data_IF_659457092082
#
_entry.id   IF_659457092082
#
_cell.length_a   1.000
_cell.length_b   1.000
_cell.length_c   1.000
_cell.angle_alpha   90.00
_cell.angle_beta   90.00
_cell.angle_gamma   90.00
#
_symmetry.space_group_name_H-M   'P 1'
#
loop_
_entity.id
_entity.type
_entity.pdbx_description
1 polymer ?
#
# COMPACT_ATOMS: atom_id res chain seq x y z
N UNK A 1 -83.92 5.96 -48.56
CA UNK A 1 -83.04 5.17 -47.73
C UNK A 1 -81.76 5.36 -47.75
N UNK A 2 -81.41 6.20 -46.27
CA UNK A 2 -80.12 7.02 -46.56
C UNK A 2 -79.33 6.08 -45.25
N UNK A 3 -78.04 5.72 -45.19
CA UNK A 3 -77.14 4.71 -44.42
C UNK A 3 -76.28 5.33 -43.90
N UNK A 4 -75.87 5.76 -42.75
CA UNK A 4 -75.30 6.09 -42.36
C UNK A 4 -74.23 5.46 -41.16
N UNK A 5 -73.21 5.83 -41.72
CA UNK A 5 -71.84 5.00 -41.45
C UNK A 5 -71.14 5.71 -40.49
N UNK A 6 -71.37 4.93 -39.33
CA UNK A 6 -70.41 5.33 -37.89
C UNK A 6 -68.77 4.72 -38.45
N UNK A 7 -68.21 6.08 -37.82
CA UNK A 7 -66.52 5.69 -38.03
C UNK A 7 -66.13 5.90 -37.11
N UNK A 8 -65.37 4.20 -36.19
CA UNK A 8 -65.11 4.03 -34.53
C UNK A 8 -63.58 4.52 -34.94
N UNK A 9 -63.30 5.55 -34.16
CA UNK A 9 -61.64 6.04 -33.91
C UNK A 9 -60.92 5.27 -32.83
N UNK A 10 -60.03 4.33 -32.79
CA UNK A 10 -59.19 3.69 -31.95
C UNK A 10 -58.05 4.68 -31.70
N UNK A 11 -58.19 5.43 -30.80
CA UNK A 11 -57.28 6.22 -29.94
C UNK A 11 -56.27 5.06 -29.65
N UNK A 12 -55.26 4.99 -30.01
CA UNK A 12 -54.16 4.35 -29.59
C UNK A 12 -52.81 5.39 -28.55
N UNK A 13 -53.16 5.11 -27.37
CA UNK A 13 -52.26 5.83 -26.23
C UNK A 13 -50.61 5.07 -26.62
N UNK A 14 -49.92 5.53 -26.76
CA UNK A 14 -48.59 4.69 -26.87
C UNK A 14 -47.85 5.01 -25.56
N UNK A 15 -47.75 4.78 -24.39
CA UNK A 15 -46.74 5.25 -23.27
C UNK A 15 -45.67 4.91 -23.59
N UNK A 16 -45.11 5.75 -23.79
CA UNK A 16 -43.73 5.97 -23.69
C UNK A 16 -42.78 5.53 -22.15
N UNK A 17 -42.60 4.58 -22.13
CA UNK A 17 -41.75 4.39 -20.95
C UNK A 17 -40.17 4.90 -20.70
N UNK A 18 -40.09 5.87 -20.56
CA UNK A 18 -39.23 7.05 -20.37
C UNK A 18 -37.99 5.68 -19.28
N UNK A 19 -37.51 4.69 -19.38
CA UNK A 19 -36.18 4.00 -18.80
C UNK A 19 -35.38 5.28 -18.59
N UNK A 20 -35.28 5.88 -17.24
CA UNK A 20 -34.21 6.91 -16.81
C UNK A 20 -33.20 5.78 -16.67
N UNK A 21 -32.10 5.51 -16.87
CA UNK A 21 -30.92 4.43 -16.84
C UNK A 21 -29.97 5.69 -15.91
N UNK A 22 -30.29 5.78 -14.43
CA UNK A 22 -29.00 5.72 -13.66
C UNK A 22 -28.26 5.32 -14.56
N UNK A 23 -27.03 6.04 -15.28
CA UNK A 23 -25.44 5.89 -15.31
C UNK A 23 -24.95 5.87 -14.24
N UNK A 24 -24.86 4.90 -13.34
CA UNK A 24 -23.99 5.28 -12.05
C UNK A 24 -22.19 5.64 -12.81
N UNK A 25 -22.36 7.16 -12.56
CA UNK A 25 -21.08 7.70 -12.61
C UNK A 25 -20.22 6.31 -11.81
N UNK A 26 -19.50 5.60 -13.24
CA UNK A 26 -18.17 5.04 -12.82
C UNK A 26 -17.07 5.93 -12.45
N UNK A 27 -16.56 5.71 -10.82
CA UNK A 27 -15.62 6.67 -10.36
C UNK A 27 -14.55 6.60 -10.93
N UNK A 28 -13.66 7.11 -11.39
CA UNK A 28 -12.69 7.54 -12.43
C UNK A 28 -11.40 7.02 -11.42
N UNK A 29 -10.65 5.62 -11.79
CA UNK A 29 -9.75 5.42 -10.67
C UNK A 29 -8.36 6.37 -10.37
N UNK A 30 -8.12 6.93 -9.25
CA UNK A 30 -7.34 7.95 -8.88
C UNK A 30 -6.54 6.77 -8.34
N UNK A 31 -5.20 7.51 -7.63
CA UNK A 31 -3.67 7.17 -7.27
C UNK A 31 -4.15 7.85 -5.95
N UNK A 32 -3.94 6.53 -4.70
CA UNK A 32 -4.53 7.22 -3.56
C UNK A 32 -3.38 6.67 -2.61
N UNK A 33 -2.43 7.60 -1.73
CA UNK A 33 -2.35 7.03 -1.03
C UNK A 33 -2.58 6.34 0.41
N UNK A 34 -2.02 4.70 0.15
CA UNK A 34 -2.64 3.21 0.81
C UNK A 34 -2.11 3.18 2.23
N UNK A 35 -0.76 3.28 2.26
CA UNK A 35 0.55 3.23 3.12
C UNK A 35 1.28 4.70 2.69
N UNK A 36 2.06 5.14 4.51
CA UNK A 36 2.77 6.09 4.22
C UNK A 36 3.45 6.30 5.87
N UNK A 37 4.78 6.82 5.72
CA UNK A 37 5.46 6.91 6.61
C UNK A 37 6.37 8.34 6.82
N UNK A 38 6.70 9.00 7.53
CA UNK A 38 7.96 9.82 7.81
C UNK A 38 8.99 9.12 8.15
N UNK A 39 10.02 9.58 7.20
CA UNK A 39 11.83 9.46 8.13
C UNK A 39 11.90 10.30 8.90
N UNK A 40 12.13 9.62 10.15
CA UNK A 40 12.71 10.23 11.31
C UNK A 40 14.17 10.54 11.40
N UNK A 41 15.11 9.63 11.18
CA UNK A 41 16.57 9.84 11.25
C UNK A 41 17.66 9.37 10.50
N UNK A 42 18.74 9.30 10.36
CA UNK A 42 19.64 8.63 9.41
C UNK A 42 19.94 7.02 10.87
N UNK A 43 19.74 6.30 9.81
CA UNK A 43 19.93 4.86 10.63
C UNK A 43 21.84 4.79 11.17
N UNK A 44 21.84 3.94 12.02
CA UNK A 44 23.12 3.85 12.73
C UNK A 44 24.08 2.74 12.18
N UNK A 45 23.21 1.57 11.49
CA UNK A 45 23.89 0.56 11.09
C UNK A 45 23.68 0.68 9.23
N UNK A 46 24.80 0.79 8.48
CA UNK A 46 24.72 0.77 6.96
C UNK A 46 24.34 -0.59 6.27
N UNK A 47 24.17 -0.61 5.29
CA UNK A 47 23.87 -1.26 4.21
C UNK A 47 25.11 -1.63 3.24
N UNK A 48 25.19 -2.43 3.28
CA UNK A 48 26.42 -2.51 1.80
C UNK A 48 26.07 -4.23 1.04
N UNK A 49 25.94 -3.22 -0.12
CA UNK A 49 25.83 -4.55 -1.70
C UNK A 49 24.76 -6.37 -0.91
N UNK A 50 23.63 -5.01 -0.70
CA UNK A 50 22.67 -6.21 0.32
C UNK A 50 21.60 -5.50 -0.07
N UNK A 51 20.10 -6.30 0.18
CA UNK A 51 19.03 -6.16 -0.59
C UNK A 51 18.10 -6.22 0.98
N UNK A 52 17.51 -4.68 1.41
CA UNK A 52 16.20 -4.97 2.44
C UNK A 52 14.91 -5.26 1.62
N UNK A 53 13.72 -5.81 2.47
CA UNK A 53 12.52 -6.15 2.36
C UNK A 53 11.31 -5.41 3.49
N UNK A 54 11.26 -4.23 2.84
CA UNK A 54 9.92 -3.26 3.68
C UNK A 54 8.85 -3.84 4.02
N UNK A 55 8.27 -4.59 4.71
CA UNK A 55 6.68 -4.60 4.51
C UNK A 55 5.98 -3.72 4.92
N UNK A 56 4.69 -3.21 4.24
CA UNK A 56 3.80 -2.26 4.23
C UNK A 56 2.43 -3.00 3.67
N UNK A 57 1.49 -2.33 4.78
CA UNK A 57 0.09 -3.20 5.07
C UNK A 57 -0.91 -1.48 4.17
N UNK A 58 -1.30 -2.28 2.92
CA UNK A 58 -2.03 -1.06 2.21
C UNK A 58 -3.45 -1.11 2.67
N UNK A 59 -4.03 -0.23 2.82
CA UNK A 59 -5.32 -0.13 3.47
C UNK A 59 -6.52 0.10 2.57
N UNK A 60 -6.41 0.33 1.02
CA UNK A 60 -7.31 -0.24 0.18
C UNK A 60 -6.94 -1.22 -1.28
N UNK A 61 -7.67 -1.30 -1.84
CA UNK A 61 -8.02 -2.20 -2.92
C UNK A 61 -7.77 -1.34 -4.21
N UNK A 62 -7.12 -2.25 -4.95
CA UNK A 62 -6.81 -1.76 -5.95
C UNK A 62 -5.94 -2.68 -7.35
N UNK A 63 -5.73 -1.67 -8.88
CA UNK A 63 -5.08 -2.93 -9.69
C UNK A 63 -4.28 -2.61 -9.80
N UNK A 64 -3.50 -1.53 -9.28
CA UNK A 64 -1.80 -0.98 -9.28
C UNK A 64 -1.18 -0.35 -8.18
N UNK A 65 0.42 -0.36 -8.14
CA UNK A 65 0.70 0.68 -7.15
C UNK A 65 2.31 1.24 -7.71
N UNK A 66 2.41 2.53 -6.95
CA UNK A 66 3.46 2.64 -7.26
C UNK A 66 3.97 3.22 -5.58
N UNK A 67 5.53 2.86 -5.89
CA UNK A 67 6.51 3.42 -4.04
C UNK A 67 6.85 4.57 -4.47
N UNK A 68 7.21 5.17 -3.31
CA UNK A 68 7.90 6.40 -3.38
C UNK A 68 8.58 6.32 -2.36
N UNK A 69 10.34 6.53 -2.87
CA UNK A 69 11.56 6.09 -1.77
C UNK A 69 11.77 7.97 -1.75
N UNK A 70 12.71 7.70 -0.11
CA UNK A 70 12.45 8.86 0.55
C UNK A 70 14.20 9.08 0.95
N UNK A 71 15.32 9.98 0.90
CA UNK A 71 16.40 10.18 1.32
C UNK A 71 16.43 11.10 2.16
N UNK A 72 15.69 11.70 2.60
CA UNK A 72 15.40 13.00 4.03
C UNK A 72 17.00 13.02 4.58
N UNK A 73 17.50 11.71 5.06
CA UNK A 73 18.23 12.10 5.95
C UNK A 73 19.46 11.96 5.22
N UNK A 74 19.36 11.50 3.84
CA UNK A 74 20.55 10.69 3.24
C UNK A 74 21.78 11.82 2.99
N UNK A 75 23.32 12.19 3.36
CA UNK A 75 24.03 13.08 2.89
C UNK A 75 24.44 13.33 1.87
N UNK A 76 24.56 11.98 0.77
CA UNK A 76 24.78 11.67 -0.42
C UNK A 76 23.83 11.06 -1.14
N UNK A 77 23.83 10.93 -2.75
CA UNK A 77 23.09 10.45 -3.53
C UNK A 77 22.61 8.97 -2.83
N UNK A 78 21.48 8.30 -2.90
CA UNK A 78 20.92 7.12 -2.58
C UNK A 78 21.07 5.99 -4.03
N UNK A 79 22.18 5.00 -4.43
CA UNK A 79 21.94 4.30 -5.37
C UNK A 79 20.98 3.20 -4.66
N UNK A 80 19.57 3.23 -6.25
CA UNK A 80 19.40 1.36 -5.83
C UNK A 80 19.61 0.98 -6.87
N UNK A 81 20.01 -0.60 -7.16
CA UNK A 81 20.00 -1.07 -7.98
C UNK A 81 18.92 -1.81 -8.56
N UNK A 82 18.39 -2.25 -8.33
CA UNK A 82 16.57 -2.47 -8.10
C UNK A 82 15.76 -2.71 -7.58
N UNK A 83 14.49 -2.53 -7.88
CA UNK A 83 13.40 -2.46 -6.98
C UNK A 83 12.09 -3.29 -7.82
N UNK A 84 12.12 -4.38 -6.15
CA UNK A 84 10.74 -4.80 -6.64
C UNK A 84 9.18 -4.89 -5.65
N UNK A 85 8.02 -4.89 -5.82
CA UNK A 85 7.34 -5.16 -4.83
C UNK A 85 6.39 -6.81 -5.28
N UNK A 86 6.06 -6.84 -4.40
CA UNK A 86 5.12 -8.13 -4.05
C UNK A 86 4.03 -8.33 -3.10
N UNK A 87 3.42 -9.34 -2.77
CA UNK A 87 2.33 -9.84 -2.05
C UNK A 87 3.14 -10.79 -1.32
N UNK A 88 3.09 -10.23 0.12
CA UNK A 88 3.61 -10.96 1.67
C UNK A 88 3.00 -11.92 2.03
N UNK A 89 3.21 -13.41 2.11
CA UNK A 89 2.25 -14.41 2.65
C UNK A 89 3.03 -14.95 3.85
N UNK A 90 4.47 -14.77 4.40
CA UNK A 90 4.37 -14.90 5.66
C UNK A 90 6.09 -14.65 6.12
N UNK A 91 6.87 -14.28 7.01
CA UNK A 91 7.87 -13.82 7.28
C UNK A 91 8.48 -13.03 6.00
N UNK A 92 9.37 -13.29 5.25
CA UNK A 92 10.18 -12.26 4.72
C UNK A 92 9.46 -13.72 2.41
N UNK A 93 8.62 -14.22 2.91
CA UNK A 93 8.26 -14.83 1.84
C UNK A 93 7.00 -14.46 0.94
N UNK A 94 6.99 -14.08 -0.17
CA UNK A 94 6.10 -13.68 -1.11
C UNK A 94 5.26 -14.93 -1.77
N UNK A 95 3.66 -14.39 -2.30
CA UNK A 95 3.01 -15.07 -2.99
C UNK A 95 3.99 -15.47 -4.22
N UNK A 96 3.79 -16.76 -4.93
CA UNK A 96 3.90 -17.40 -6.08
C UNK A 96 3.93 -16.09 -7.07
N UNK A 97 4.99 -16.15 -8.45
CA UNK A 97 4.64 -15.03 -9.22
C UNK A 97 3.92 -13.83 -8.69
N UNK A 98 4.03 -13.11 -7.58
CA UNK A 98 3.54 -11.92 -7.21
C UNK A 98 4.60 -10.56 -7.61
N UNK A 99 5.92 -11.35 -7.30
CA UNK A 99 6.76 -10.14 -7.52
C UNK A 99 7.00 -9.56 -8.73
N UNK A 100 6.95 -8.06 -8.86
CA UNK A 100 6.75 -7.36 -9.68
C UNK A 100 8.23 -6.31 -10.03
N UNK A 101 8.83 -6.38 -10.84
CA UNK A 101 10.34 -5.19 -11.14
C UNK A 101 9.49 -3.70 -11.25
N UNK A 102 9.92 -3.06 -10.07
CA UNK A 102 9.56 -1.53 -9.97
C UNK A 102 10.40 -0.80 -11.42
N UNK A 103 10.19 0.32 -11.89
CA UNK A 103 10.73 1.34 -12.25
C UNK A 103 10.76 2.42 -12.62
N UNK A 104 11.63 3.45 -12.87
CA UNK A 104 11.85 4.99 -12.45
C UNK A 104 12.10 5.58 -13.48
N UNK A 105 10.93 5.68 -14.19
CA UNK A 105 11.49 6.78 -15.17
C UNK A 105 11.86 5.79 -16.25
N UNK A 106 10.95 4.56 -16.25
CA UNK A 106 11.40 3.47 -17.39
C UNK A 106 13.06 3.02 -16.82
N UNK A 107 12.73 3.41 -16.36
CA UNK A 107 14.49 2.72 -15.56
C UNK A 107 15.07 2.08 -14.46
N UNK A 108 15.20 0.83 -14.84
CA UNK A 108 15.15 -0.23 -13.31
C UNK A 108 16.09 0.09 -12.02
N UNK A 109 17.06 1.03 -12.52
CA UNK A 109 17.76 1.56 -11.59
C UNK A 109 17.45 2.87 -11.57
N UNK A 110 17.69 3.56 -10.13
CA UNK A 110 17.42 5.13 -9.64
C UNK A 110 18.33 5.42 -8.80
N UNK A 111 18.46 6.52 -8.89
CA UNK A 111 19.53 7.47 -7.78
C UNK A 111 18.47 8.83 -7.03
N UNK A 112 18.20 8.11 -5.94
CA UNK A 112 17.64 9.29 -5.03
C UNK A 112 18.49 10.36 -4.60
N UNK A 113 18.34 11.91 -5.03
CA UNK A 113 18.88 12.59 -4.43
C UNK A 113 19.03 12.94 -2.89
N UNK A 114 20.31 13.60 -2.38
CA UNK A 114 20.26 13.73 -0.45
C UNK A 114 19.16 14.71 -0.28
N UNK A 115 18.60 14.79 -0.10
CA UNK A 115 17.66 15.42 0.89
C UNK A 115 16.44 14.88 0.09
N UNK A 116 16.23 14.30 -1.21
CA UNK A 116 14.77 14.07 -1.95
C UNK A 116 14.41 13.00 -1.83
N UNK A 117 13.15 12.83 -2.48
CA UNK A 117 13.02 11.73 -2.99
C UNK A 117 12.19 11.48 -4.30
N UNK A 118 11.85 10.27 -4.68
CA UNK A 118 11.49 9.52 -5.78
C UNK A 118 10.27 8.99 -5.90
N UNK A 119 9.60 8.82 -7.01
CA UNK A 119 8.34 8.10 -7.56
C UNK A 119 8.37 7.02 -8.44
N UNK A 120 7.86 5.83 -8.03
CA UNK A 120 8.34 4.64 -9.25
C UNK A 120 7.26 5.09 -10.42
N UNK A 121 6.93 4.18 -11.53
CA UNK A 121 5.97 4.01 -12.42
C UNK A 121 5.33 3.37 -12.48
N UNK A 122 4.31 3.25 -12.67
CA UNK A 122 3.19 2.57 -12.21
C UNK A 122 3.57 0.88 -12.21
N UNK A 123 3.29 0.22 -11.21
CA UNK A 123 3.74 -1.34 -11.21
C UNK A 123 1.77 -2.49 -11.31
N UNK A 124 1.73 -2.40 -12.28
CA UNK A 124 0.56 -3.50 -12.56
C UNK A 124 0.29 -5.06 -11.70
N UNK A 125 -0.05 -4.26 -10.36
CA UNK A 125 -0.26 -5.54 -9.11
C UNK A 125 -1.36 -5.39 -8.10
N UNK A 126 -2.57 -6.06 -8.94
CA UNK A 126 -4.01 -6.06 -8.18
C UNK A 126 -3.49 -6.37 -6.59
N UNK A 127 -3.99 -5.34 -5.76
CA UNK A 127 -4.05 -5.47 -4.24
C UNK A 127 -5.42 -5.74 -3.34
N UNK A 128 -5.25 -6.22 -2.03
CA UNK A 128 -6.76 -6.21 -1.78
C UNK A 128 -6.56 -5.04 -0.64
N UNK A 129 -7.24 -4.82 -0.14
CA UNK A 129 -7.40 -3.95 1.10
C UNK A 129 -6.90 -5.06 2.35
N UNK A 130 -6.28 -4.50 2.99
CA UNK A 130 -5.21 -4.47 4.22
C UNK A 130 -4.56 -5.68 3.85
N UNK A 131 -3.70 -5.66 2.45
CA UNK A 131 -2.90 -6.62 2.70
C UNK A 131 -1.62 -6.66 2.68
N UNK A 132 -1.23 -6.94 2.97
CA UNK A 132 0.93 -7.03 3.32
C UNK A 132 1.44 -7.04 2.08
N UNK A 133 2.48 -5.78 1.41
CA UNK A 133 2.97 -5.81 0.51
C UNK A 133 4.47 -5.53 1.26
N UNK A 134 5.49 -6.53 0.51
CA UNK A 134 6.93 -6.25 0.37
C UNK A 134 7.93 -5.45 -0.94
N UNK A 135 8.45 -4.57 -0.22
CA UNK A 135 9.27 -3.74 -1.27
C UNK A 135 10.86 -3.78 -0.88
N UNK A 136 11.14 -4.89 -1.97
CA UNK A 136 12.32 -5.24 -1.93
C UNK A 136 13.26 -4.48 -2.96
N UNK A 137 14.64 -3.65 -2.02
CA UNK A 137 15.37 -2.71 -2.86
C UNK A 137 16.64 -3.38 -2.61
N UNK A 138 17.60 -3.79 -3.70
CA UNK A 138 18.99 -3.76 -3.75
C UNK A 138 20.12 -2.65 -3.22
N UNK A 139 20.69 -2.17 -2.50
CA UNK A 139 21.58 -1.37 -2.45
C UNK A 139 22.66 -1.72 -2.65
N UNK A 140 23.58 -1.13 -3.71
CA UNK A 140 24.83 -1.69 -4.88
C UNK A 140 26.41 -0.97 -3.88
N UNK A 141 26.03 -0.16 -3.42
CA UNK A 141 26.59 0.51 -2.60
C UNK A 141 26.85 -0.15 -1.36
N UNK A 142 28.20 0.02 -0.86
CA UNK A 142 29.06 0.43 1.01
C UNK A 142 28.44 0.93 1.46
N UNK A 143 28.16 0.97 2.83
CA UNK A 143 28.39 1.34 4.17
C UNK A 143 26.92 2.70 4.02
N UNK A 144 25.80 1.98 3.03
CA UNK A 144 24.68 3.21 3.11
C UNK A 144 23.73 3.17 4.09
N UNK A 145 23.97 4.23 4.91
CA UNK A 145 23.09 4.16 5.94
C UNK A 145 21.60 4.34 5.60
N UNK A 146 20.49 3.94 5.88
CA UNK A 146 19.46 4.82 5.67
C UNK A 146 18.76 5.73 6.12
N UNK A 147 18.16 6.81 5.21
CA UNK A 147 16.88 6.89 6.04
C UNK A 147 16.04 6.67 6.39
N UNK A 148 15.26 6.35 7.47
CA UNK A 148 14.45 5.72 8.55
C UNK A 148 13.56 6.29 8.99
N UNK A 149 12.37 5.14 9.38
CA UNK A 149 11.39 5.66 10.20
C UNK A 149 11.43 4.45 11.57
N UNK A 150 11.95 4.34 12.38
CA UNK A 150 12.31 4.17 13.49
C UNK A 150 10.76 3.29 14.46
N UNK A 151 10.51 2.21 14.88
CA UNK A 151 9.59 1.42 15.65
C UNK A 151 8.38 1.45 14.77
N UNK A 152 8.72 1.14 13.45
CA UNK A 152 7.42 0.95 12.75
C UNK A 152 6.23 0.05 12.66
N UNK A 153 6.53 -0.90 14.15
CA UNK A 153 5.99 -1.71 14.18
C UNK A 153 5.13 -3.08 13.48
N UNK A 154 6.04 -3.05 12.50
CA UNK A 154 6.45 -4.07 11.62
C UNK A 154 7.63 -4.66 11.17
N UNK A 155 7.62 -6.53 11.26
CA UNK A 155 9.09 -6.20 11.10
C UNK A 155 9.40 -6.74 9.48
N UNK A 156 10.38 -5.98 9.10
CA UNK A 156 10.78 -6.08 8.30
C UNK A 156 12.32 -6.74 7.81
N UNK A 157 13.11 -7.54 6.41
CA UNK A 157 13.75 -8.01 6.49
C UNK A 157 15.09 -7.45 5.88
N UNK A 158 16.37 -7.85 5.91
CA UNK A 158 17.33 -8.04 5.28
C UNK A 158 18.04 -9.23 5.00
N UNK A 159 18.43 -9.12 3.70
CA UNK A 159 19.79 -9.93 3.57
C UNK A 159 21.57 -9.73 4.18
N UNK A 160 22.25 -10.49 4.47
CA UNK A 160 23.40 -9.94 5.30
C UNK A 160 24.44 -8.97 4.16
N UNK A 161 24.51 -8.50 4.47
CA UNK A 161 25.81 -7.17 3.91
C UNK A 161 26.80 -8.61 2.80
N UNK A 162 26.99 -7.84 1.55
CA UNK A 162 27.65 -8.63 0.34
C UNK A 162 26.49 -9.93 -0.02
N UNK A 163 25.49 -10.03 0.24
CA UNK A 163 24.65 -10.80 -0.37
C UNK A 163 24.28 -10.39 -1.69
N UNK A 164 24.42 -9.47 -2.23
CA UNK A 164 24.28 -8.36 -3.48
C UNK A 164 22.35 -8.87 -3.76
N UNK A 165 21.99 -8.34 -5.16
CA UNK A 165 20.83 -8.65 -4.99
C UNK A 165 19.65 -9.60 -5.21
N UNK A 166 18.88 -9.88 -4.26
CA UNK A 166 17.86 -10.33 -3.87
C UNK A 166 16.61 -9.87 -4.39
N UNK A 167 16.45 -8.83 -4.64
CA UNK A 167 15.09 -7.70 -4.89
C UNK A 167 14.25 -8.75 -5.53
N UNK A 168 14.67 -10.11 -6.47
CA UNK A 168 13.78 -10.72 -7.74
C UNK A 168 13.31 -11.83 -6.31
N UNK A 169 14.02 -12.27 -5.63
CA UNK A 169 13.29 -13.66 -4.79
C UNK A 169 12.16 -13.96 -4.06
N UNK A 170 11.24 -14.57 -4.10
CA UNK A 170 10.66 -14.56 -3.51
C UNK A 170 10.16 -15.73 -2.59
N UNK A 171 11.19 -16.29 -2.14
CA UNK A 171 11.42 -16.79 -1.20
C UNK A 171 11.99 -16.21 0.30
N UNK A 172 11.81 -16.63 1.53
CA UNK A 172 12.22 -16.10 2.55
C UNK A 172 13.70 -16.35 2.67
N UNK A 173 14.28 -17.35 1.95
CA UNK A 173 15.93 -17.63 2.57
C UNK A 173 17.04 -17.08 2.05
N UNK A 174 17.06 -15.70 1.64
CA UNK A 174 18.23 -15.00 1.03
C UNK A 174 18.02 -14.12 2.60
N UNK A 175 17.04 -13.74 3.36
CA UNK A 175 16.59 -12.73 4.12
C UNK A 175 17.39 -13.15 5.62
N UNK A 176 18.12 -12.99 6.50
CA UNK A 176 18.73 -13.66 7.00
C UNK A 176 18.59 -13.17 8.57
N UNK A 177 18.23 -11.31 8.48
CA UNK A 177 18.41 -10.55 9.68
C UNK A 177 17.05 -9.77 9.38
N UNK A 178 16.57 -9.23 10.54
CA UNK A 178 15.32 -8.15 10.71
C UNK A 178 15.38 -7.06 11.12
N UNK A 179 14.28 -5.87 10.93
CA UNK A 179 14.92 -4.54 11.41
C UNK A 179 13.14 -4.40 11.73
N UNK A 180 12.82 -3.87 12.67
CA UNK A 180 11.43 -2.94 13.40
C UNK A 180 11.40 -1.60 12.41
N UNK A 181 12.72 -1.13 11.63
CA UNK A 181 12.54 0.37 11.12
C UNK A 181 12.22 -0.03 9.65
N UNK A 182 11.67 1.31 9.06
CA UNK A 182 11.32 0.93 7.72
C UNK A 182 12.60 1.99 7.01
N UNK A 183 12.88 1.64 6.21
CA UNK A 183 13.87 2.20 5.18
C UNK A 183 13.83 2.59 3.57
N UNK A 184 14.33 3.95 4.05
CA UNK A 184 13.98 4.47 2.26
C UNK A 184 12.56 4.44 1.75
N UNK A 185 11.43 3.73 2.22
CA UNK A 185 10.29 3.58 1.87
C UNK A 185 9.34 4.54 2.25
N UNK A 186 8.88 5.54 1.66
CA UNK A 186 7.88 6.75 2.33
C UNK A 186 6.16 6.35 2.37
N UNK A 187 5.86 5.78 1.05
CA UNK A 187 4.50 5.52 0.86
C UNK A 187 4.32 4.64 -0.09
N UNK A 188 3.12 3.95 -0.27
CA UNK A 188 2.69 3.03 -1.13
C UNK A 188 1.13 3.89 -1.95
N UNK A 189 1.31 3.84 -2.98
CA UNK A 189 -0.12 4.52 -3.51
C UNK A 189 -0.48 3.49 -4.46
N UNK A 190 -1.80 3.68 -4.62
CA UNK A 190 -2.92 2.74 -5.01
C UNK A 190 -3.69 3.12 -5.73
N UNK A 191 -4.26 2.49 -7.21
CA UNK A 191 -4.99 3.01 -8.24
C UNK A 191 -5.78 2.91 -7.89
N UNK A 192 -6.52 3.19 -6.98
CA UNK A 192 -8.00 2.63 -6.73
C UNK A 192 -9.42 3.57 -7.29
N UNK A 193 -10.71 3.00 -7.62
CA UNK A 193 -11.81 4.03 -8.19
C UNK A 193 -13.13 3.46 -7.22
N UNK A 194 -12.93 2.72 -5.64
CA UNK A 194 -13.64 2.45 -4.81
C UNK A 194 -13.18 3.92 -3.55
N UNK A 195 -12.18 4.52 -3.55
CA UNK A 195 -11.98 5.35 -2.78
C UNK A 195 -11.56 6.54 -3.24
N UNK A 196 -12.02 7.82 -2.07
CA UNK A 196 -11.63 9.55 -2.05
C UNK A 196 -10.55 10.19 -2.19
N UNK A 197 -9.59 9.57 -0.82
CA UNK A 197 -8.62 10.11 -0.58
C UNK A 197 -8.17 9.36 0.09
N UNK A 198 -7.32 9.81 1.38
CA UNK A 198 -5.87 8.99 2.02
C UNK A 198 -6.56 10.28 3.87
N UNK A 199 -6.40 9.57 4.75
CA UNK A 199 -6.51 10.24 6.16
C UNK A 199 -4.88 9.59 6.38
N UNK A 200 -4.24 11.28 6.49
CA UNK A 200 -2.95 11.75 7.56
C UNK A 200 -2.88 11.77 8.58
N UNK A 201 -2.46 10.73 9.67
CA UNK A 201 -2.17 11.15 10.73
C UNK A 201 -0.80 11.93 10.94
N UNK A 202 -0.95 12.90 11.99
CA UNK A 202 -0.04 13.95 12.51
C UNK A 202 0.44 13.79 13.89
N UNK A 203 1.44 13.62 14.48
CA UNK A 203 1.43 13.67 15.76
C UNK A 203 2.74 12.93 16.78
N UNK A 204 3.01 13.29 17.48
CA UNK A 204 4.07 12.26 18.10
C UNK A 204 4.13 10.88 18.03
N UNK A 205 4.97 10.05 19.30
CA UNK A 205 4.93 8.38 19.01
C UNK A 205 3.92 7.58 20.01
N UNK A 206 2.86 8.64 20.44
CA UNK A 206 1.69 8.20 20.93
C UNK A 206 0.36 8.09 19.55
N UNK A 207 0.95 8.97 18.67
CA UNK A 207 -0.06 8.78 17.11
C UNK A 207 0.80 7.86 16.14
N UNK A 208 2.02 7.60 16.14
CA UNK A 208 2.54 6.72 15.64
C UNK A 208 2.34 5.60 16.38
N UNK A 209 1.60 5.12 17.51
CA UNK A 209 1.15 3.83 17.81
C UNK A 209 2.13 2.96 18.58
N UNK A 210 2.48 3.78 19.72
CA UNK A 210 4.17 3.25 20.39
C UNK A 210 3.02 2.14 21.59
N UNK A 211 3.35 1.24 22.05
CA UNK A 211 3.10 0.18 22.52
C UNK A 211 1.88 -0.62 21.88
N UNK A 212 2.05 -0.54 20.99
CA UNK A 212 1.31 -1.61 19.61
C UNK A 212 2.12 -2.81 19.66
N UNK A 213 1.13 -3.74 19.29
CA UNK A 213 2.02 -5.17 19.49
C UNK A 213 2.70 -5.18 17.96
N UNK A 214 3.76 -5.96 17.87
CA UNK A 214 4.45 -5.73 16.74
C UNK A 214 3.90 -6.54 16.29
N UNK A 215 3.53 -6.21 14.93
CA UNK A 215 2.93 -6.92 13.62
C UNK A 215 1.90 -7.15 13.84
N UNK A 216 0.84 -6.86 14.88
CA UNK A 216 -0.73 -7.21 15.37
C UNK A 216 -1.25 -5.81 14.04
N UNK A 217 -0.63 -5.07 13.74
CA UNK A 217 -1.29 -3.79 12.58
C UNK A 217 -2.65 -3.35 13.71
N UNK A 218 -2.79 -2.89 15.17
CA UNK A 218 -3.45 -2.56 15.99
C UNK A 218 -3.61 -1.32 16.70
N UNK A 219 -2.87 -0.45 15.73
CA UNK A 219 -2.72 0.81 16.10
C UNK A 219 -4.28 1.54 15.46
N UNK A 220 -4.26 2.58 16.26
CA UNK A 220 -5.68 3.00 16.09
C UNK A 220 -6.04 3.20 14.69
N UNK A 221 -4.65 4.11 13.84
CA UNK A 221 -4.90 4.23 12.53
C UNK A 221 -5.04 2.85 11.76
N UNK A 222 -4.63 2.06 11.89
CA UNK A 222 -5.32 0.64 11.55
C UNK A 222 -6.84 0.41 11.55
N UNK A 223 -7.11 0.22 12.62
CA UNK A 223 -8.41 0.55 13.03
C UNK A 223 -9.64 1.59 12.15
N UNK A 224 -9.15 2.25 11.82
CA UNK A 224 -9.99 3.95 11.04
C UNK A 224 -10.51 3.23 9.71
N UNK A 225 -8.38 2.45 9.27
CA UNK A 225 -8.91 2.21 8.00
C UNK A 225 -9.91 0.57 7.76
N UNK A 226 -10.53 0.53 8.46
CA UNK A 226 -11.73 -1.23 8.14
C UNK A 226 -12.94 -0.13 7.91
N UNK A 227 -13.12 -0.05 7.01
CA UNK A 227 -14.78 -0.18 6.37
C UNK A 227 -15.92 -1.11 7.51
N UNK A 228 -15.61 -0.28 8.92
CA UNK A 228 -17.05 -1.16 9.88
C UNK A 228 -16.65 -3.00 10.03
N UNK A 229 -16.32 -2.73 10.82
CA UNK A 229 -16.27 -3.83 11.77
C UNK A 229 -17.38 -4.12 12.18
N UNK A 230 -18.75 -4.89 12.31
CA UNK A 230 -19.61 -5.09 13.11
C UNK A 230 -19.20 -4.71 14.29
N UNK A 231 -19.75 -3.75 15.45
CA UNK A 231 -19.66 -3.75 16.47
C UNK A 231 -19.94 -4.89 17.38
N UNK A 232 -18.89 -5.67 18.09
CA UNK A 232 -19.14 -6.81 18.75
C UNK A 232 -19.26 -6.00 19.86
N UNK A 233 -21.03 -6.12 20.23
CA UNK A 233 -21.45 -5.61 21.66
C UNK A 233 -20.66 -6.35 22.81
N UNK A 234 -20.34 -5.84 23.39
CA UNK A 234 -19.69 -6.32 24.44
C UNK A 234 -20.63 -6.64 25.40
N UNK A 235 -20.42 -8.51 25.84
CA UNK A 235 -21.30 -9.31 26.29
C UNK A 235 -21.57 -9.05 27.58
N UNK A 236 -22.99 -8.67 28.55
CA UNK A 236 -23.31 -8.03 29.19
C UNK A 236 -22.94 -8.51 30.59
N UNK A 237 -22.06 -7.75 30.99
CA UNK A 237 -21.22 -8.31 32.27
C UNK A 237 -22.39 -9.57 33.70
N UNK A 238 -21.66 -10.44 33.55
CA UNK A 238 -22.54 -11.42 34.65
C UNK A 238 -22.46 -10.36 35.69
N UNK A 239 -23.19 -9.92 36.26
CA UNK A 239 -23.42 -9.26 37.46
C UNK A 239 -23.57 -10.78 38.55
N UNK A 240 -22.56 -11.16 39.46
CA UNK A 240 -22.40 -12.18 40.78
C UNK A 240 -23.49 -11.93 41.28
N UNK A 241 -24.38 -12.76 41.19
CA UNK A 241 -25.69 -13.00 42.44
C UNK A 241 -24.59 -13.06 43.69
N UNK A 242 -25.01 -12.14 44.94
CA UNK A 242 -24.94 -11.73 46.28
C UNK A 242 -25.00 -13.31 46.99
#
# INVERSE_FOLDING_TARGET
MTRVAIASTIACAATLLLVTGTAAQQQRARWITAWGTSQQALGATGVSNATVRMIARVTIAGQAVRIRLDNAYGASPLSIGKAYVGLRIQGAALATNSNRQVFFNTSAHVTVPAGGSVESDPVPLRVMAQQDLAVSLHIPDADVRPSQHTAAQVTSYLTANGAGDKAADETAVPFTATTTSTFWVKSVDVLSSMSTGAIVAFGDSITDGTCSTLDGHDRWEDTCAWPSRPRVEAAPTRTKPS
#
